data_IF_252952203325
#
_entry.id   IF_252952203325
#
_cell.length_a   1.000
_cell.length_b   1.000
_cell.length_c   1.000
_cell.angle_alpha   90.00
_cell.angle_beta   90.00
_cell.angle_gamma   90.00
#
_symmetry.space_group_name_H-M   'P 1'
#
loop_
_entity.id
_entity.type
_entity.pdbx_description
1 polymer ?
#
# COMPACT_ATOMS: atom_id res chain seq x y z
N UNK A 1 -3.61 -26.55 -20.02
CA UNK A 1 -3.66 -27.63 -19.20
C UNK A 1 -2.42 -27.15 -18.37
N UNK A 2 -1.86 -26.55 -17.93
CA UNK A 2 -0.32 -26.98 -17.21
C UNK A 2 -0.42 -28.59 -16.53
N UNK A 3 1.10 -29.26 -16.73
CA UNK A 3 0.93 -30.26 -16.28
C UNK A 3 1.16 -30.48 -14.70
N UNK A 4 0.30 -31.03 -13.94
CA UNK A 4 -0.25 -31.30 -12.75
C UNK A 4 1.30 -32.33 -11.84
N UNK A 5 2.32 -32.68 -12.66
CA UNK A 5 2.99 -33.75 -12.48
C UNK A 5 4.53 -32.64 -12.51
N UNK A 6 4.03 -31.10 -12.84
CA UNK A 6 5.80 -30.10 -11.99
C UNK A 6 5.58 -30.19 -11.00
N UNK A 7 6.72 -30.29 -10.14
CA UNK A 7 6.87 -30.56 -8.84
C UNK A 7 6.89 -29.39 -8.18
N UNK A 8 6.49 -28.01 -8.46
CA UNK A 8 6.36 -27.35 -7.60
C UNK A 8 4.34 -27.42 -7.66
N UNK A 9 4.16 -27.21 -8.94
CA UNK A 9 2.23 -27.39 -8.62
C UNK A 9 1.97 -28.39 -7.87
N UNK A 10 2.39 -29.93 -7.48
CA UNK A 10 2.19 -30.67 -6.75
C UNK A 10 2.83 -30.82 -5.80
N UNK A 11 3.67 -29.98 -4.91
CA UNK A 11 4.19 -29.19 -3.75
C UNK A 11 2.89 -28.28 -3.36
N UNK A 12 2.72 -27.64 -4.59
CA UNK A 12 2.25 -26.08 -3.61
C UNK A 12 -0.13 -26.71 -3.53
N UNK A 13 -0.08 -27.80 -3.83
CA UNK A 13 -1.38 -28.62 -4.26
C UNK A 13 -0.71 -29.42 -2.71
N UNK A 14 -0.05 -30.05 -2.80
CA UNK A 14 0.11 -30.63 -0.93
C UNK A 14 0.13 -29.93 -0.03
N UNK A 15 0.40 -28.39 -0.09
CA UNK A 15 0.78 -27.12 1.12
C UNK A 15 -1.19 -27.11 1.27
N UNK A 16 -1.71 -27.10 0.51
CA UNK A 16 -3.06 -26.39 0.37
C UNK A 16 -3.91 -27.52 0.46
N UNK A 17 -3.82 -29.05 0.35
CA UNK A 17 -4.50 -29.82 0.93
C UNK A 17 -4.41 -30.25 2.68
N UNK A 18 -3.13 -30.02 3.13
CA UNK A 18 -2.93 -29.77 4.47
C UNK A 18 -2.48 -28.81 5.52
N UNK A 19 -3.11 -27.71 4.78
CA UNK A 19 -3.18 -26.34 5.71
C UNK A 19 -3.32 -26.16 6.85
N UNK A 20 -4.34 -26.96 7.03
CA UNK A 20 -5.10 -27.21 8.55
C UNK A 20 -5.01 -27.67 10.00
N UNK A 21 -3.58 -29.04 9.35
CA UNK A 21 -3.26 -29.54 10.25
C UNK A 21 -1.52 -28.73 10.69
N UNK A 22 -1.81 -27.79 10.66
CA UNK A 22 -0.40 -26.51 10.92
C UNK A 22 -1.18 -25.43 11.96
N UNK A 23 -2.61 -25.43 12.13
CA UNK A 23 -3.22 -24.25 12.96
C UNK A 23 -2.91 -25.11 14.43
N UNK A 24 -2.28 -24.12 15.21
CA UNK A 24 -1.91 -24.56 16.81
C UNK A 24 -3.59 -23.83 17.34
N UNK A 25 -3.87 -24.80 18.14
CA UNK A 25 -5.37 -24.68 18.78
C UNK A 25 -5.38 -23.56 20.03
N UNK A 26 -4.52 -23.05 20.42
CA UNK A 26 -4.74 -21.86 21.52
C UNK A 26 -3.63 -20.87 21.48
N UNK A 27 -3.93 -19.94 21.05
CA UNK A 27 -3.58 -18.38 21.34
C UNK A 27 -4.44 -17.60 22.51
N UNK A 28 -4.01 -17.05 23.49
CA UNK A 28 -4.76 -15.73 24.28
C UNK A 28 -4.96 -14.57 23.15
N UNK A 29 -6.47 -14.40 23.29
CA UNK A 29 -6.71 -13.14 22.64
C UNK A 29 -6.39 -11.73 23.73
N UNK A 30 -5.62 -11.36 22.70
CA UNK A 30 -4.94 -9.90 23.16
C UNK A 30 -4.97 -9.54 24.60
N UNK A 31 -3.58 -9.18 25.33
CA UNK A 31 -3.56 -7.58 26.03
C UNK A 31 -2.90 -6.80 25.26
N UNK A 32 -3.27 -6.14 24.15
CA UNK A 32 -2.79 -4.54 24.13
C UNK A 32 -2.93 -3.86 25.58
N UNK A 33 -2.13 -3.40 25.80
CA UNK A 33 -1.52 -2.48 26.98
C UNK A 33 -1.72 -1.39 26.32
N UNK A 34 -3.57 -0.39 27.08
CA UNK A 34 -3.81 0.42 26.41
C UNK A 34 -2.36 1.25 27.18
N UNK A 35 -1.63 2.63 26.18
CA UNK A 35 -0.55 3.28 25.99
C UNK A 35 -1.14 4.47 27.28
N UNK A 36 -0.55 4.86 28.51
CA UNK A 36 -1.24 5.55 29.15
C UNK A 36 -0.36 6.88 28.58
N UNK A 37 -1.69 8.11 29.25
CA UNK A 37 -2.07 9.39 28.01
C UNK A 37 -0.71 9.90 28.87
N UNK A 38 -0.16 10.86 27.86
CA UNK A 38 1.28 11.73 28.32
C UNK A 38 0.92 13.01 29.68
N UNK A 39 1.89 12.55 30.39
CA UNK A 39 2.02 13.57 31.88
C UNK A 39 1.20 14.90 31.45
N UNK A 40 0.48 14.93 32.49
CA UNK A 40 0.31 16.82 31.96
C UNK A 40 1.23 17.46 32.67
N UNK A 41 1.59 18.64 32.39
CA UNK A 41 2.39 19.52 32.61
C UNK A 41 2.13 21.27 33.29
N UNK A 42 0.85 21.43 32.77
CA UNK A 42 0.43 22.24 33.11
C UNK A 42 0.25 23.46 32.46
N UNK A 43 -0.47 24.59 32.56
CA UNK A 43 -0.01 26.24 32.07
C UNK A 43 1.42 26.59 32.37
N UNK A 44 1.70 27.24 31.37
CA UNK A 44 3.17 28.29 31.57
C UNK A 44 2.76 29.83 31.51
N UNK A 45 3.08 30.91 32.14
CA UNK A 45 2.86 32.02 31.72
C UNK A 45 3.89 32.74 30.41
N UNK A 46 5.26 32.13 30.96
CA UNK A 46 6.38 31.70 30.09
C UNK A 46 6.32 30.86 28.90
N UNK A 47 6.42 30.89 27.66
CA UNK A 47 6.16 29.79 26.91
C UNK A 47 7.86 29.13 26.76
N UNK A 48 8.10 27.89 26.79
CA UNK A 48 9.55 27.11 26.84
C UNK A 48 9.88 27.00 25.42
N UNK A 49 10.23 28.08 24.82
CA UNK A 49 10.94 27.63 23.31
C UNK A 49 11.95 27.34 23.02
N UNK A 50 12.65 27.21 24.11
CA UNK A 50 14.27 26.38 23.56
C UNK A 50 14.71 25.14 24.44
N UNK A 51 14.75 24.19 23.24
CA UNK A 51 14.36 22.80 23.41
C UNK A 51 15.38 22.17 24.84
N UNK A 52 16.45 23.08 25.11
CA UNK A 52 17.44 22.79 26.39
C UNK A 52 16.53 23.02 27.96
N UNK A 53 15.59 23.74 27.67
CA UNK A 53 14.70 23.85 28.41
C UNK A 53 13.47 23.00 29.18
N UNK A 54 13.35 21.71 27.89
CA UNK A 54 11.68 21.32 27.75
C UNK A 54 12.44 20.18 29.51
N UNK A 55 10.95 20.20 29.64
CA UNK A 55 11.27 19.22 31.00
C UNK A 55 11.59 17.93 30.80
N UNK A 56 11.92 17.20 31.78
CA UNK A 56 12.43 15.83 31.81
C UNK A 56 11.24 14.90 31.31
N UNK A 57 11.15 14.37 30.48
CA UNK A 57 9.97 13.46 30.46
C UNK A 57 9.03 13.47 29.31
N UNK A 58 9.28 15.25 29.02
CA UNK A 58 7.97 15.83 27.72
C UNK A 58 9.02 15.23 26.54
N UNK A 59 7.71 14.84 25.70
CA UNK A 59 7.63 14.28 24.64
C UNK A 59 7.33 15.34 23.56
N UNK A 60 7.42 15.16 22.48
CA UNK A 60 6.66 16.06 20.69
C UNK A 60 5.80 14.85 20.08
N UNK A 61 5.54 13.33 20.96
CA UNK A 61 4.88 12.08 20.25
C UNK A 61 3.79 12.17 21.38
N UNK A 62 2.50 12.13 20.58
CA UNK A 62 1.47 11.85 21.39
C UNK A 62 1.28 10.17 20.99
N UNK A 63 1.41 9.34 21.58
CA UNK A 63 1.31 7.94 21.59
C UNK A 63 -0.09 7.31 21.71
N UNK A 64 -0.33 8.08 22.51
CA UNK A 64 -2.03 7.46 23.35
C UNK A 64 -2.97 7.62 22.15
N UNK A 65 -2.91 8.57 20.88
CA UNK A 65 -3.68 8.96 20.37
C UNK A 65 -4.35 8.54 18.84
N UNK A 66 -4.66 7.57 18.49
CA UNK A 66 -4.64 7.36 16.95
C UNK A 66 -4.20 8.13 15.89
N UNK A 67 -3.68 8.02 15.47
CA UNK A 67 -2.96 9.14 14.00
C UNK A 67 -4.13 9.53 13.27
N UNK A 68 -5.02 8.50 12.68
CA UNK A 68 -6.63 8.74 11.79
C UNK A 68 -7.59 9.56 13.23
N UNK A 69 -7.50 9.57 14.40
CA UNK A 69 -8.05 10.45 15.54
C UNK A 69 -7.61 11.77 15.19
N UNK A 70 -7.83 12.53 14.01
CA UNK A 70 -7.91 13.77 13.74
C UNK A 70 -8.37 14.69 14.58
N UNK A 71 -9.69 14.25 15.07
CA UNK A 71 -9.94 15.34 16.28
C UNK A 71 -9.00 15.25 17.19
N UNK A 72 -8.96 14.23 18.14
CA UNK A 72 -8.05 14.25 19.04
C UNK A 72 -6.73 14.44 18.89
N UNK A 73 -6.37 14.96 17.98
CA UNK A 73 -5.19 15.27 17.83
C UNK A 73 -5.06 16.62 17.75
N UNK A 74 -6.06 17.20 17.14
CA UNK A 74 -6.77 18.33 16.93
C UNK A 74 -6.68 19.14 18.82
N UNK A 75 -7.60 18.31 19.18
CA UNK A 75 -7.89 18.75 20.94
C UNK A 75 -6.83 18.72 21.57
N UNK A 76 -5.45 17.75 21.37
CA UNK A 76 -4.59 17.34 21.65
C UNK A 76 -3.47 18.94 21.47
N UNK A 77 -3.15 19.33 19.99
CA UNK A 77 -2.32 20.46 19.77
C UNK A 77 -2.72 21.64 20.58
N UNK A 78 -4.28 21.87 20.51
CA UNK A 78 -4.72 22.91 21.83
C UNK A 78 -4.26 22.95 22.84
N UNK A 79 -4.59 21.48 23.54
CA UNK A 79 -3.75 20.96 25.23
C UNK A 79 -2.23 21.36 25.26
N UNK A 80 -1.88 20.88 24.21
CA UNK A 80 -0.27 21.04 24.47
C UNK A 80 0.08 22.85 24.56
N UNK A 81 -0.26 23.34 23.09
CA UNK A 81 -0.40 24.97 23.14
C UNK A 81 -0.70 25.45 24.42
N UNK A 82 -1.48 25.64 25.18
CA UNK A 82 -1.74 25.36 26.16
C UNK A 82 -0.77 25.63 27.67
N UNK A 83 -0.47 24.42 27.31
CA UNK A 83 0.71 23.90 28.47
C UNK A 83 2.25 25.12 28.03
N UNK A 84 2.30 25.55 27.22
CA UNK A 84 3.10 26.15 26.67
C UNK A 84 4.70 25.89 26.67
N UNK A 85 5.10 25.05 26.30
CA UNK A 85 6.35 24.03 26.10
C UNK A 85 6.18 23.94 24.66
N UNK A 86 7.21 24.32 24.19
CA UNK A 86 7.35 23.96 22.33
C UNK A 86 5.71 24.97 21.97
N UNK A 87 5.25 25.79 21.71
CA UNK A 87 4.04 25.96 21.33
C UNK A 87 3.94 26.10 19.98
N UNK A 88 5.21 26.31 18.94
CA UNK A 88 5.45 27.20 17.62
C UNK A 88 5.22 25.38 16.65
N UNK A 89 5.77 24.23 17.74
CA UNK A 89 5.89 22.87 17.21
C UNK A 89 4.13 22.54 16.76
N UNK A 90 3.42 22.74 17.87
CA UNK A 90 2.11 21.89 18.23
C UNK A 90 1.31 23.22 17.43
N UNK A 91 1.36 24.55 17.32
CA UNK A 91 0.48 25.62 16.42
C UNK A 91 0.84 24.65 14.74
N UNK A 92 2.20 24.30 14.23
CA UNK A 92 2.57 23.82 12.62
C UNK A 92 1.72 22.40 12.85
N UNK A 93 1.56 21.46 13.71
CA UNK A 93 0.92 20.64 13.93
C UNK A 93 -0.55 20.64 13.75
N UNK A 94 -1.16 21.80 14.65
CA UNK A 94 -2.37 21.95 14.75
C UNK A 94 -3.01 22.41 13.34
N UNK A 95 -1.85 23.88 12.49
CA UNK A 95 -2.47 24.06 11.26
C UNK A 95 -2.26 22.61 10.23
N UNK A 96 -1.64 21.60 10.36
CA UNK A 96 -1.55 20.16 9.76
C UNK A 96 -2.63 19.94 9.99
N UNK A 97 -2.89 19.15 11.23
CA UNK A 97 -4.49 18.14 11.27
C UNK A 97 -5.73 19.07 11.11
N UNK A 98 -5.69 20.91 10.97
CA UNK A 98 -6.83 21.42 10.66
C UNK A 98 -7.41 21.12 8.65
N UNK A 99 -6.25 21.30 8.56
CA UNK A 99 -5.86 21.48 6.94
C UNK A 99 -6.36 19.69 6.21
N UNK A 100 -5.93 18.48 7.01
CA UNK A 100 -6.20 17.18 7.17
C UNK A 100 -7.80 17.20 7.55
N UNK A 101 -8.38 17.59 8.30
CA UNK A 101 -9.98 17.89 8.77
C UNK A 101 -10.74 18.62 8.13
N UNK A 102 -10.26 19.34 7.16
CA UNK A 102 -10.85 20.21 6.00
C UNK A 102 -11.04 19.33 4.80
N UNK A 103 -9.52 18.64 4.38
CA UNK A 103 -9.96 17.90 3.01
C UNK A 103 -10.68 16.70 3.40
N UNK A 104 -10.32 15.90 4.47
CA UNK A 104 -11.59 14.93 4.52
C UNK A 104 -13.38 15.10 4.53
N UNK A 105 -13.27 16.77 4.60
CA UNK A 105 -14.82 17.01 5.11
C UNK A 105 -14.78 17.21 3.62
N UNK A 106 -13.89 17.95 2.55
CA UNK A 106 -14.26 18.47 1.18
C UNK A 106 -14.09 17.07 0.45
N UNK A 107 -13.64 16.27 0.33
CA UNK A 107 -13.92 15.22 0.13
C UNK A 107 -15.15 13.91 0.77
N UNK A 108 -15.87 14.18 1.89
CA UNK A 108 -17.12 13.54 2.33
C UNK A 108 -17.89 14.14 1.47
N UNK A 109 -17.84 15.63 1.15
CA UNK A 109 -18.95 16.57 0.53
C UNK A 109 -19.34 16.33 -0.82
N UNK A 110 -17.75 16.14 -1.54
CA UNK A 110 -18.08 15.46 -2.66
C UNK A 110 -18.52 14.03 -3.16
N UNK A 111 -18.83 13.09 -2.39
CA UNK A 111 -19.56 11.97 -2.60
C UNK A 111 -20.98 12.03 -1.85
N UNK A 112 -21.78 11.49 -2.43
CA UNK A 112 -22.89 10.93 -1.63
C UNK A 112 -23.01 10.55 -0.46
N UNK A 113 -24.04 11.09 0.23
CA UNK A 113 -24.51 11.13 1.36
C UNK A 113 -24.08 9.02 1.72
N UNK A 114 -23.76 8.69 2.91
CA UNK A 114 -23.98 7.47 3.18
C UNK A 114 -22.67 6.34 3.24
N UNK A 115 -21.97 6.83 2.10
CA UNK A 115 -20.35 6.57 1.66
C UNK A 115 -19.39 6.08 2.74
N UNK A 116 -18.73 5.12 3.13
CA UNK A 116 -18.09 5.15 4.25
C UNK A 116 -16.35 6.10 3.81
N UNK A 117 -15.67 6.13 4.83
CA UNK A 117 -14.89 6.85 4.72
C UNK A 117 -13.35 5.99 3.82
N UNK A 118 -13.16 4.68 4.00
CA UNK A 118 -12.78 4.05 3.45
C UNK A 118 -13.36 3.92 1.44
N UNK A 119 -14.04 3.89 1.54
CA UNK A 119 -14.65 4.08 0.04
C UNK A 119 -14.28 4.99 -0.49
N UNK A 120 -14.64 7.02 0.07
CA UNK A 120 -14.35 7.59 -0.11
C UNK A 120 -12.86 8.33 -0.28
N UNK A 121 -11.81 7.30 0.65
CA UNK A 121 -10.21 7.71 0.55
C UNK A 121 -9.84 6.52 -1.02
N UNK A 122 -10.79 5.83 -1.62
CA UNK A 122 -10.43 4.69 -2.77
C UNK A 122 -11.02 5.51 -4.14
N UNK A 123 -11.97 6.32 -3.67
CA UNK A 123 -12.94 7.29 -4.89
C UNK A 123 -11.59 8.43 -4.88
N UNK A 124 -10.86 8.91 -4.10
CA UNK A 124 -10.22 9.91 -4.58
C UNK A 124 -8.85 9.73 -5.07
N UNK A 125 -8.38 8.19 -4.85
CA UNK A 125 -7.59 7.50 -5.25
C UNK A 125 -7.70 6.94 -6.57
N UNK A 126 -8.76 6.08 -7.03
CA UNK A 126 -9.22 6.29 -8.42
C UNK A 126 -9.95 7.31 -9.22
N UNK A 127 -9.68 8.63 -8.97
CA UNK A 127 -10.20 9.91 -9.64
C UNK A 127 -8.69 10.08 -9.99
N UNK A 128 -7.82 10.39 -9.20
CA UNK A 128 -6.32 10.23 -9.37
C UNK A 128 -5.65 9.28 -10.67
N UNK A 129 -5.63 8.01 -10.46
CA UNK A 129 -5.90 7.29 -11.28
C UNK A 129 -6.14 7.77 -12.54
N UNK A 130 -7.53 7.92 -12.43
CA UNK A 130 -8.45 8.13 -14.03
C UNK A 130 -7.73 9.50 -14.40
N UNK A 131 -7.24 10.66 -13.94
CA UNK A 131 -6.61 11.72 -14.15
C UNK A 131 -4.98 11.41 -14.96
N UNK A 132 -4.63 10.77 -14.20
CA UNK A 132 -3.08 9.95 -14.68
C UNK A 132 -3.32 9.11 -16.05
N UNK A 133 -4.43 8.51 -15.97
CA UNK A 133 -4.62 7.95 -17.06
C UNK A 133 -5.35 8.93 -18.20
N UNK A 134 -5.69 9.95 -18.01
CA UNK A 134 -6.51 10.78 -19.20
C UNK A 134 -4.88 11.66 -19.55
N UNK A 135 -4.31 12.32 -18.26
CA UNK A 135 -3.02 13.21 -18.56
C UNK A 135 -2.11 12.35 -19.71
N UNK A 136 -1.58 11.17 -19.59
CA UNK A 136 -0.54 10.28 -20.29
C UNK A 136 -0.63 9.48 -21.76
N UNK A 137 -2.83 8.94 -21.44
CA UNK A 137 -3.04 8.11 -22.43
C UNK A 137 -2.46 7.08 -22.28
N UNK A 138 -2.06 6.56 -21.09
CA UNK A 138 -1.66 4.88 -20.85
C UNK A 138 -2.31 4.35 -20.47
N UNK A 139 -3.86 3.90 -19.90
CA UNK A 139 -4.64 3.34 -19.33
C UNK A 139 -4.65 1.95 -19.04
N UNK A 140 -3.77 1.39 -20.39
CA UNK A 140 -3.75 0.07 -20.61
C UNK A 140 -5.28 -0.81 -21.18
N UNK A 141 -6.33 0.14 -21.23
CA UNK A 141 -7.80 -0.18 -21.14
C UNK A 141 -8.43 0.02 -20.04
N UNK A 142 -7.77 0.27 -18.86
CA UNK A 142 -8.69 0.33 -17.72
C UNK A 142 -9.47 1.46 -17.29
N UNK A 143 -9.24 2.94 -18.02
CA UNK A 143 -10.27 3.92 -17.67
C UNK A 143 -11.24 3.77 -17.50
N UNK A 144 -11.97 2.52 -18.36
CA UNK A 144 -14.07 1.79 -18.15
C UNK A 144 -14.01 1.33 -17.26
N UNK A 145 -12.98 0.35 -16.58
CA UNK A 145 -12.82 -0.20 -15.13
C UNK A 145 -13.09 0.64 -14.28
N UNK A 146 -12.02 1.59 -13.99
CA UNK A 146 -11.86 2.78 -12.97
C UNK A 146 -12.93 3.66 -12.98
N UNK A 147 -13.29 3.79 -14.02
CA UNK A 147 -15.07 4.90 -14.01
C UNK A 147 -16.33 3.53 -13.47
N UNK A 148 -16.30 2.87 -13.95
CA UNK A 148 -17.46 1.42 -13.36
C UNK A 148 -17.13 0.98 -11.94
N UNK A 149 -16.13 0.99 -11.35
CA UNK A 149 -16.14 0.67 -9.99
C UNK A 149 -16.23 1.69 -9.09
N UNK A 150 -15.89 3.52 -9.57
CA UNK A 150 -16.17 4.37 -9.18
C UNK A 150 -17.62 4.47 -8.87
N UNK A 151 -18.52 4.05 -9.88
CA UNK A 151 -20.13 4.03 -9.88
C UNK A 151 -20.59 3.42 -8.87
N UNK A 152 -20.14 1.97 -9.12
CA UNK A 152 -20.44 0.72 -7.88
C UNK A 152 -19.94 1.46 -6.70
N UNK A 153 -19.08 2.10 -6.34
CA UNK A 153 -18.80 2.70 -4.70
C UNK A 153 -19.87 3.52 -4.87
N UNK A 154 -19.91 4.53 -5.21
CA UNK A 154 -20.87 5.81 -5.67
C UNK A 154 -22.64 5.26 -5.55
N UNK A 155 -22.48 4.27 -5.87
CA UNK A 155 -24.44 3.42 -6.14
C UNK A 155 -24.60 2.43 -4.63
N UNK A 156 -23.30 2.16 -3.96
CA UNK A 156 -23.28 1.18 -2.98
C UNK A 156 -23.36 -0.13 -3.63
N UNK A 157 -23.54 -0.52 -5.00
CA UNK A 157 -23.49 -1.90 -5.34
C UNK A 157 -22.14 -2.63 -5.37
N UNK A 158 -20.95 -2.08 -5.12
CA UNK A 158 -19.63 -2.41 -4.45
C UNK A 158 -19.73 -1.68 -3.28
N UNK A 159 -19.38 -2.30 -2.23
CA UNK A 159 -19.06 -2.30 -0.86
C UNK A 159 -17.57 -2.68 0.06
N UNK A 160 -16.64 -1.71 0.11
CA UNK A 160 -15.62 -1.93 0.93
C UNK A 160 -15.65 -3.15 1.72
N UNK A 161 -15.65 -4.57 1.42
CA UNK A 161 -15.31 -5.58 2.73
C UNK A 161 -14.36 -5.38 3.68
N UNK A 162 -14.48 -5.49 4.60
CA UNK A 162 -13.34 -5.43 5.99
C UNK A 162 -13.02 -7.15 5.70
N UNK A 163 -13.31 -8.13 4.69
CA UNK A 163 -13.40 -9.68 4.46
C UNK A 163 -11.77 -9.48 4.13
N UNK A 164 -10.76 -10.17 4.40
CA UNK A 164 -9.12 -9.68 4.18
C UNK A 164 -9.45 -10.91 2.46
N UNK A 165 -8.45 -10.12 1.88
CA UNK A 165 -8.62 -10.46 0.66
C UNK A 165 -10.00 -11.35 -0.65
N UNK A 166 -11.40 -10.57 -0.31
CA UNK A 166 -12.12 -10.42 -0.79
C UNK A 166 -11.80 -9.09 -2.16
N UNK A 167 -12.10 -9.69 -3.63
CA UNK A 167 -11.31 -9.04 -4.45
C UNK A 167 -12.63 -9.31 -5.44
N UNK A 168 -12.99 -8.18 -6.41
CA UNK A 168 -13.70 -8.27 -7.59
C UNK A 168 -13.13 -7.67 -8.69
N UNK A 169 -13.22 -8.77 -9.63
CA UNK A 169 -13.15 -8.68 -11.34
C UNK A 169 -13.69 -7.38 -12.07
N UNK A 170 -12.75 -6.75 -13.17
CA UNK A 170 -13.36 -5.68 -14.05
C UNK A 170 -12.84 -5.81 -14.85
N UNK A 171 -13.43 -6.12 -16.32
CA UNK A 171 -12.90 -6.15 -17.48
C UNK A 171 -14.09 -5.50 -18.36
N UNK A 172 -13.40 -4.40 -19.01
CA UNK A 172 -13.58 -3.66 -20.17
C UNK A 172 -14.89 -2.87 -19.17
N UNK A 173 -15.00 -2.27 -18.60
CA UNK A 173 -16.04 -1.45 -17.80
C UNK A 173 -17.26 -2.15 -17.21
N UNK A 174 -17.08 -3.21 -16.40
CA UNK A 174 -17.41 -4.29 -15.96
C UNK A 174 -17.30 -4.69 -15.11
N UNK A 175 -17.96 -5.33 -13.63
CA UNK A 175 -17.53 -6.12 -12.93
C UNK A 175 -17.67 -7.58 -13.64
N UNK A 176 -16.91 -8.33 -13.46
CA UNK A 176 -17.18 -9.94 -14.19
C UNK A 176 -16.84 -11.41 -13.06
N UNK A 177 -16.43 -10.93 -12.15
CA UNK A 177 -16.62 -12.00 -11.07
C UNK A 177 -16.74 -10.66 -9.90
N UNK A 178 -16.46 -12.14 -8.40
CA UNK A 178 -16.73 -11.25 -7.45
C UNK A 178 -18.21 -10.63 -7.12
N UNK A 179 -18.46 -9.71 -5.80
CA UNK A 179 -17.07 -9.45 -4.01
C UNK A 179 -16.73 -11.56 -3.89
N UNK A 180 -15.78 -11.71 -4.00
CA UNK A 180 -15.16 -13.19 -3.44
C UNK A 180 -13.56 -13.11 -3.09
N UNK A 181 -13.24 -14.55 -2.82
CA UNK A 181 -12.06 -14.50 -2.27
C UNK A 181 -10.83 -14.67 -3.31
N UNK A 182 -9.52 -13.99 -3.56
CA UNK A 182 -8.85 -14.55 -4.32
C UNK A 182 -8.39 -15.23 -5.10
N UNK A 183 -8.87 -15.72 -6.60
CA UNK A 183 -8.19 -16.88 -6.92
C UNK A 183 -7.41 -16.75 -8.21
N UNK A 184 -6.53 -17.68 -8.25
CA UNK A 184 -5.14 -17.32 -9.56
C UNK A 184 -5.09 -18.11 -10.71
N UNK A 185 -6.44 -19.24 -10.45
CA UNK A 185 -7.01 -19.86 -12.03
C UNK A 185 -7.91 -19.18 -12.95
N UNK A 186 -9.13 -18.26 -12.15
CA UNK A 186 -9.87 -17.54 -12.44
C UNK A 186 -9.10 -16.30 -12.98
N UNK A 187 -8.20 -15.73 -12.44
CA UNK A 187 -7.93 -14.31 -12.95
C UNK A 187 -7.03 -14.71 -14.25
N UNK A 188 -6.37 -16.03 -14.54
CA UNK A 188 -5.76 -16.23 -15.23
C UNK A 188 -6.86 -16.58 -16.46
N UNK A 189 -7.88 -16.84 -16.06
CA UNK A 189 -8.87 -17.51 -17.14
C UNK A 189 -9.68 -16.27 -17.49
N UNK A 190 -9.96 -15.66 -16.58
CA UNK A 190 -10.62 -13.89 -17.02
C UNK A 190 -9.54 -13.24 -18.04
N UNK A 191 -8.23 -13.32 -18.12
CA UNK A 191 -7.25 -12.80 -18.64
C UNK A 191 -7.40 -13.50 -19.88
N UNK A 192 -7.39 -14.82 -20.03
CA UNK A 192 -7.08 -15.64 -21.59
C UNK A 192 -8.49 -14.96 -22.18
N UNK A 193 -9.68 -15.24 -21.41
CA UNK A 193 -11.02 -15.03 -22.49
C UNK A 193 -11.40 -13.61 -23.13
N UNK A 194 -10.74 -12.57 -22.08
CA UNK A 194 -10.80 -11.12 -22.15
C UNK A 194 -9.44 -10.50 -22.93
N UNK A 195 -8.65 -11.17 -22.99
CA UNK A 195 -7.20 -10.47 -23.18
C UNK A 195 -6.28 -10.06 -21.86
N UNK A 196 -5.48 -9.27 -22.59
CA UNK A 196 -4.21 -9.27 -21.66
C UNK A 196 -4.48 -7.86 -21.02
N UNK A 197 -5.46 -6.71 -21.93
CA UNK A 197 -5.73 -5.44 -21.44
C UNK A 197 -7.09 -5.40 -21.02
N UNK A 198 -7.11 -4.19 -20.16
CA UNK A 198 -8.48 -3.62 -19.17
C UNK A 198 -8.53 -4.68 -18.56
N UNK A 199 -7.70 -4.92 -17.77
CA UNK A 199 -8.34 -6.14 -16.69
C UNK A 199 -7.77 -5.43 -15.42
N UNK A 200 -8.77 -5.17 -14.79
CA UNK A 200 -8.86 -5.00 -13.01
C UNK A 200 -9.15 -5.65 -12.15
N UNK A 201 -8.17 -6.16 -11.23
CA UNK A 201 -8.62 -6.84 -9.53
C UNK A 201 -9.14 -5.44 -8.73
N UNK A 202 -9.67 -5.26 -7.94
CA UNK A 202 -10.35 -4.30 -6.85
C UNK A 202 -10.22 -5.19 -5.84
N UNK A 203 -9.38 -4.12 -4.78
CA UNK A 203 -9.58 -5.20 -3.57
C UNK A 203 -8.07 -6.38 -3.16
N UNK A 204 -6.88 -6.47 -4.47
CA UNK A 204 -6.50 -7.10 -3.77
C UNK A 204 -5.07 -6.26 -2.49
N UNK A 205 -4.90 -7.43 -1.57
CA UNK A 205 -3.47 -6.68 -0.50
C UNK A 205 -2.62 -8.18 -0.51
N UNK A 206 -1.29 -7.45 0.00
CA UNK A 206 -0.36 -8.02 -0.02
C UNK A 206 -0.19 -8.59 1.67
N UNK A 207 0.94 -9.55 2.18
CA UNK A 207 1.38 -8.96 3.00
C UNK A 207 2.60 -8.71 3.43
N UNK A 208 3.01 -8.14 4.10
CA UNK A 208 4.70 -7.86 4.30
C UNK A 208 5.08 -8.72 5.94
N UNK A 209 6.30 -8.82 5.71
CA UNK A 209 6.94 -9.32 7.28
C UNK A 209 8.36 -8.89 7.40
N UNK A 210 8.80 -8.91 8.65
CA UNK A 210 10.10 -8.41 8.84
C UNK A 210 11.35 -10.21 8.20
N UNK A 211 12.16 -9.62 7.44
CA UNK A 211 12.87 -11.04 7.00
C UNK A 211 13.86 -11.71 8.41
N UNK A 212 13.93 -11.14 9.19
CA UNK A 212 15.04 -10.85 10.47
C UNK A 212 14.39 -12.50 11.58
N UNK A 213 12.70 -12.44 11.40
CA UNK A 213 12.25 -13.57 12.12
C UNK A 213 11.50 -14.82 11.23
N UNK A 214 12.68 -15.15 10.73
CA UNK A 214 12.84 -16.19 9.53
C UNK A 214 12.74 -17.58 10.57
N UNK A 215 13.08 -17.82 11.82
CA UNK A 215 12.88 -19.13 12.43
C UNK A 215 11.78 -19.45 12.81
N UNK A 216 10.63 -18.37 12.33
CA UNK A 216 9.06 -18.84 13.05
C UNK A 216 8.31 -18.50 11.34
N UNK A 217 8.12 -19.45 10.49
CA UNK A 217 6.87 -19.50 9.45
C UNK A 217 5.55 -19.41 9.95
N UNK A 218 5.39 -17.98 10.57
CA UNK A 218 3.84 -18.21 10.92
C UNK A 218 3.07 -16.78 10.46
N UNK A 219 2.07 -16.60 10.49
CA UNK A 219 1.29 -16.08 9.82
C UNK A 219 1.33 -14.72 11.09
N UNK A 220 1.88 -14.81 12.26
CA UNK A 220 1.53 -14.02 13.21
C UNK A 220 2.52 -12.44 13.44
N UNK A 221 3.95 -12.67 12.68
CA UNK A 221 4.20 -11.60 12.55
C UNK A 221 4.32 -10.68 10.76
N UNK A 222 3.04 -11.06 10.23
CA UNK A 222 2.59 -10.32 9.26
C UNK A 222 1.68 -9.52 9.28
N UNK A 223 1.68 -8.30 8.14
CA UNK A 223 1.02 -7.14 7.83
C UNK A 223 0.30 -7.11 6.59
N UNK A 224 -0.99 -7.27 6.52
CA UNK A 224 -1.40 -7.00 5.28
C UNK A 224 -1.37 -5.48 5.02
N UNK A 225 -0.89 -4.83 4.18
CA UNK A 225 -1.10 -3.41 3.56
C UNK A 225 -1.36 -3.93 1.69
N UNK A 226 -2.59 -2.89 1.54
CA UNK A 226 -2.79 -2.53 0.39
C UNK A 226 -1.98 -2.14 -0.37
N UNK A 227 -1.98 -2.41 -1.39
CA UNK A 227 -0.75 -2.23 -2.78
C UNK A 227 -1.21 -1.26 -3.75
N UNK A 228 -0.65 0.13 -3.89
CA UNK A 228 -0.45 0.57 -5.27
C UNK A 228 0.49 0.43 -6.05
N UNK A 229 0.52 -0.59 -6.94
CA UNK A 229 1.77 -0.52 -8.41
C UNK A 229 1.74 0.51 -8.47
N UNK A 230 2.83 1.00 -8.51
CA UNK A 230 3.29 2.15 -8.99
C UNK A 230 4.68 1.85 -10.20
N UNK A 231 4.39 1.38 -11.15
CA UNK A 231 5.31 1.24 -12.31
C UNK A 231 6.57 2.37 -12.79
N UNK A 232 5.90 3.49 -12.33
CA UNK A 232 7.04 4.47 -12.11
C UNK A 232 8.27 4.59 -11.35
N UNK A 233 7.48 3.66 -10.01
CA UNK A 233 8.38 3.92 -8.97
C UNK A 233 9.79 3.01 -9.68
N UNK A 234 11.07 3.55 -8.97
CA UNK A 234 12.35 2.29 -8.77
C UNK A 234 12.36 1.20 -8.12
N UNK A 235 11.49 1.45 -7.04
CA UNK A 235 11.33 0.73 -6.03
C UNK A 235 10.52 0.44 -5.17
N UNK A 236 10.32 -0.01 -4.29
CA UNK A 236 8.82 -0.22 -3.65
C UNK A 236 9.27 1.00 -2.41
N UNK A 237 8.19 1.34 -1.67
CA UNK A 237 7.71 2.31 -0.97
C UNK A 237 6.98 2.07 -0.20
N UNK A 238 7.75 1.98 1.69
CA UNK A 238 6.98 2.19 2.73
C UNK A 238 7.02 3.10 3.64
N UNK A 239 5.80 3.39 4.20
CA UNK A 239 6.19 4.42 5.26
C UNK A 239 6.71 4.22 6.72
N UNK A 240 7.08 5.21 7.27
CA UNK A 240 8.14 4.98 8.42
C UNK A 240 7.18 4.42 9.45
N UNK A 241 6.07 4.78 9.81
CA UNK A 241 4.62 4.12 10.63
C UNK A 241 4.81 2.81 10.45
N UNK A 242 4.41 2.17 9.41
CA UNK A 242 4.42 1.21 8.64
C UNK A 242 5.74 -0.02 9.08
N UNK A 243 7.21 0.36 9.06
CA UNK A 243 8.48 0.15 9.51
C UNK A 243 8.85 -0.47 10.75
N UNK A 244 8.28 0.98 11.84
CA UNK A 244 8.23 0.92 13.22
C UNK A 244 6.93 -0.24 13.70
N UNK A 245 6.00 -0.12 12.95
CA UNK A 245 4.67 -1.49 13.55
C UNK A 245 5.71 -3.06 13.53
N UNK A 246 6.10 -2.93 12.01
CA UNK A 246 7.16 -3.90 11.42
C UNK A 246 8.12 -4.81 12.43
N UNK A 247 8.60 -3.68 12.74
CA UNK A 247 9.86 -3.62 13.75
C UNK A 247 9.18 -4.28 15.27
N UNK A 248 8.38 -3.52 15.84
CA UNK A 248 7.63 -4.01 16.94
C UNK A 248 6.86 -5.16 17.19
N UNK A 249 5.98 -5.56 15.87
CA UNK A 249 5.67 -6.90 15.14
C UNK A 249 6.26 -7.95 15.81
N UNK A 250 7.35 -7.95 15.07
CA UNK A 250 8.78 -8.67 14.98
C UNK A 250 9.50 -8.77 16.14
N UNK A 251 9.69 -7.60 17.09
CA UNK A 251 10.66 -7.64 18.04
C UNK A 251 12.25 -7.28 17.63
N UNK A 252 12.01 -7.28 16.09
CA UNK A 252 14.00 -6.99 15.21
C UNK A 252 13.75 -5.83 14.67
N UNK A 253 14.45 -4.89 14.23
CA UNK A 253 14.86 -3.97 13.37
C UNK A 253 14.59 -4.64 12.21
N UNK A 254 14.62 -4.21 10.60
CA UNK A 254 14.35 -4.45 9.59
C UNK A 254 15.67 -4.58 8.81
N UNK A 255 16.44 -5.22 8.17
CA UNK A 255 17.64 -5.01 7.84
C UNK A 255 17.74 -3.86 6.76
N UNK A 256 18.58 -2.83 7.26
CA UNK A 256 18.70 -1.26 6.29
C UNK A 256 20.05 -2.12 5.43
N UNK A 257 19.95 -2.10 3.96
CA UNK A 257 20.87 -2.38 3.12
C UNK A 257 21.60 -0.98 2.49
N UNK A 258 20.75 0.01 2.66
CA UNK A 258 21.83 1.10 2.32
C UNK A 258 20.56 2.66 1.96
N UNK A 259 21.46 3.99 2.47
CA UNK A 259 20.50 4.86 2.49
C UNK A 259 20.66 5.56 0.73
N UNK A 260 19.73 5.82 0.41
CA UNK A 260 19.38 6.88 -1.06
C UNK A 260 18.97 8.06 -0.88
N UNK A 261 19.24 8.88 -1.71
CA UNK A 261 18.83 10.11 -2.15
C UNK A 261 17.60 10.06 -2.86
N UNK A 262 16.62 10.53 -2.56
CA UNK A 262 15.16 10.26 -3.51
C UNK A 262 14.86 11.67 -3.87
N UNK A 263 14.46 11.59 -5.11
CA UNK A 263 14.03 12.99 -5.37
C UNK A 263 12.47 12.94 -5.44
N UNK A 264 11.64 13.76 -4.83
CA UNK A 264 10.46 14.21 -4.63
C UNK A 264 9.60 15.35 -4.76
N UNK A 265 8.62 15.58 -4.57
CA UNK A 265 8.13 16.78 -5.48
C UNK A 265 8.22 18.33 -3.97
N UNK A 266 8.64 17.71 -2.65
CA UNK A 266 9.36 18.51 -1.87
C UNK A 266 10.99 18.46 -1.99
N UNK A 267 11.67 18.21 -2.76
CA UNK A 267 12.91 18.14 -3.49
C UNK A 267 13.56 16.67 -3.09
N UNK A 268 14.89 16.86 -2.70
CA UNK A 268 15.69 15.92 -2.42
C UNK A 268 15.56 15.41 -1.19
N UNK A 269 15.46 14.31 -0.68
CA UNK A 269 14.92 13.59 0.92
C UNK A 269 15.74 12.07 0.66
N UNK A 270 17.02 12.37 1.66
CA UNK A 270 17.65 11.25 2.35
C UNK A 270 16.53 9.97 2.80
N UNK A 271 16.20 8.96 2.47
CA UNK A 271 15.47 8.03 2.54
C UNK A 271 16.58 6.94 3.08
N UNK A 272 15.86 5.54 3.94
CA UNK A 272 16.69 4.36 4.35
C UNK A 272 16.14 3.36 2.92
N UNK A 273 16.67 2.33 2.94
CA UNK A 273 15.98 1.48 2.01
C UNK A 273 16.81 0.22 3.25
N UNK A 274 15.26 -0.71 3.77
CA UNK A 274 15.20 -1.86 4.10
C UNK A 274 14.67 -2.93 2.99
N UNK A 275 14.90 -4.57 3.41
CA UNK A 275 14.59 -5.52 2.98
C UNK A 275 13.21 -5.86 3.74
N UNK A 276 12.49 -5.72 2.86
CA UNK A 276 11.16 -6.40 3.18
C UNK A 276 10.80 -8.05 2.80
N UNK A 277 10.16 -8.95 3.76
CA UNK A 277 9.50 -10.37 2.67
C UNK A 277 8.30 -9.85 2.26
N UNK A 278 8.27 -10.06 1.29
CA UNK A 278 6.78 -9.87 1.07
C UNK A 278 6.01 -11.35 -0.11
N UNK A 279 4.61 -11.46 0.25
CA UNK A 279 3.66 -12.00 -0.45
C UNK A 279 2.46 -11.48 -0.70
N UNK A 280 1.77 -12.24 -1.63
CA UNK A 280 0.23 -12.22 -1.72
C UNK A 280 -0.15 -12.71 -1.04
N UNK A 281 -1.45 -12.63 0.37
CA UNK A 281 -1.73 -13.28 1.05
C UNK A 281 -3.16 -13.71 0.45
N UNK A 282 -4.00 -14.79 0.59
CA UNK A 282 -5.41 -15.07 0.51
C UNK A 282 -5.89 -15.50 1.42
N UNK A 283 -6.68 -15.83 1.87
CA UNK A 283 -7.57 -16.77 3.02
C UNK A 283 -6.39 -17.04 3.90
N UNK A 284 -5.99 -15.82 5.07
CA UNK A 284 -4.36 -16.29 5.76
C UNK A 284 -3.71 -16.81 5.38
N UNK A 285 -3.56 -17.27 3.93
CA UNK A 285 -2.36 -18.56 3.46
C UNK A 285 -1.08 -17.51 2.72
N UNK A 286 -0.17 -17.37 2.66
CA UNK A 286 0.53 -16.84 1.65
C UNK A 286 0.41 -17.71 0.57
N UNK A 287 0.03 -16.98 -0.98
CA UNK A 287 -0.45 -17.68 -2.42
C UNK A 287 0.89 -17.85 -2.53
N UNK A 288 2.22 -17.61 -2.68
CA UNK A 288 3.51 -17.43 -3.49
C UNK A 288 4.14 -18.93 -2.29
N UNK A 289 5.10 -19.83 -3.02
CA UNK A 289 5.37 -20.71 -2.14
C UNK A 289 6.53 -20.26 -1.47
N UNK A 290 7.02 -19.34 -1.60
CA UNK A 290 8.05 -18.34 -0.73
C UNK A 290 8.09 -17.09 -0.82
N UNK A 291 8.27 -16.19 0.25
CA UNK A 291 8.25 -14.97 0.66
C UNK A 291 9.29 -14.50 -0.15
N UNK A 292 8.98 -13.21 -0.18
CA UNK A 292 9.98 -12.83 -1.69
C UNK A 292 10.72 -11.31 -1.00
N UNK A 293 12.03 -11.56 -1.34
CA UNK A 293 13.27 -10.33 -0.31
C UNK A 293 12.65 -9.11 -1.31
N UNK A 294 12.21 -7.99 -0.95
CA UNK A 294 11.61 -7.02 -1.59
C UNK A 294 12.61 -5.64 -0.59
N UNK A 295 13.25 -4.91 -1.76
CA UNK A 295 14.02 -3.62 -1.57
C UNK A 295 13.27 -2.68 -1.21
N UNK A 296 12.44 -2.18 -0.33
CA UNK A 296 11.96 -0.67 0.13
C UNK A 296 12.57 0.58 0.65
N UNK A 297 12.28 1.63 0.27
CA UNK A 297 12.54 2.83 0.73
C UNK A 297 11.40 3.10 1.65
N UNK A 298 12.19 3.37 3.07
CA UNK A 298 11.77 3.68 4.12
C UNK A 298 10.92 5.63 3.49
N UNK A 299 9.65 6.04 3.07
CA UNK A 299 9.24 7.60 2.87
C UNK A 299 8.58 7.86 4.29
N UNK A 300 8.70 9.29 4.97
CA UNK A 300 7.85 9.65 5.89
C UNK A 300 6.82 9.83 5.65
N UNK A 301 5.51 9.68 6.65
CA UNK A 301 4.38 9.03 6.58
C UNK A 301 3.84 10.41 6.07
N UNK A 302 3.03 10.53 5.28
CA UNK A 302 2.66 11.62 4.48
C UNK A 302 1.31 12.44 5.67
N UNK A 303 1.16 13.86 5.62
CA UNK A 303 0.45 14.62 6.44
C UNK A 303 -1.25 13.71 6.41
N UNK A 304 -1.54 13.49 5.67
CA UNK A 304 -2.85 13.21 4.65
C UNK A 304 -2.78 11.38 4.79
N UNK A 305 -2.21 10.63 5.47
CA UNK A 305 -1.95 9.04 5.31
C UNK A 305 -2.95 8.71 4.66
N UNK A 306 -2.73 8.28 3.33
CA UNK A 306 -3.69 7.74 2.29
C UNK A 306 -3.75 6.29 2.58
N UNK A 307 -5.07 5.78 2.32
CA UNK A 307 -5.13 4.35 2.12
C UNK A 307 -4.48 3.57 1.61
N UNK A 308 -3.51 4.06 0.30
CA UNK A 308 -2.51 3.45 -0.18
C UNK A 308 -1.10 3.68 0.88
N UNK A 309 -0.55 2.59 1.77
CA UNK A 309 0.41 2.81 2.73
C UNK A 309 1.49 1.85 1.93
N UNK A 310 1.57 1.50 1.00
CA UNK A 310 2.65 0.56 0.26
C UNK A 310 2.29 0.88 -1.45
N UNK A 311 3.22 1.30 -1.82
CA UNK A 311 3.84 1.76 -3.19
C UNK A 311 4.81 1.07 -4.20
N UNK A 312 4.67 1.28 -4.88
CA UNK A 312 5.85 0.42 -5.85
C UNK A 312 5.51 -0.71 -7.02
N UNK A 313 6.88 -0.66 -7.51
CA UNK A 313 7.22 -2.51 -8.71
C UNK A 313 7.35 -3.57 -7.91
N UNK A 314 6.30 -4.06 -6.84
CA UNK A 314 6.25 -5.10 -6.44
C UNK A 314 6.12 -6.52 -7.51
N UNK A 315 5.62 -6.19 -8.62
CA UNK A 315 5.18 -7.08 -9.59
C UNK A 315 6.41 -7.51 -9.99
N UNK A 316 7.08 -6.36 -9.71
CA UNK A 316 8.89 -6.93 -10.63
C UNK A 316 9.65 -7.96 -9.77
N UNK A 317 9.40 -7.90 -9.07
CA UNK A 317 10.23 -8.72 -7.98
C UNK A 317 9.70 -10.38 -7.76
N UNK A 318 8.46 -10.32 -8.50
CA UNK A 318 7.57 -11.67 -8.50
C UNK A 318 7.80 -12.09 -9.79
N UNK A 319 7.60 -11.82 -10.96
CA UNK A 319 6.73 -11.92 -12.14
C UNK A 319 8.07 -11.03 -13.24
N UNK A 320 8.55 -11.53 -14.51
CA UNK A 320 8.99 -11.23 -15.61
C UNK A 320 8.24 -10.12 -16.11
N UNK A 321 9.07 -9.18 -15.72
CA UNK A 321 8.16 -7.62 -16.38
C UNK A 321 8.63 -7.34 -17.64
N UNK A 322 7.84 -7.26 -18.66
CA UNK A 322 8.61 -6.16 -19.62
C UNK A 322 8.02 -5.04 -20.47
N UNK A 323 8.72 -3.99 -20.89
CA UNK A 323 8.22 -2.76 -21.43
C UNK A 323 8.54 -3.05 -23.23
N UNK A 324 7.75 -2.83 -23.90
CA UNK A 324 8.45 -3.02 -25.42
C UNK A 324 8.24 -1.69 -25.62
N UNK A 325 9.40 -1.45 -26.58
CA UNK A 325 9.35 -0.16 -27.27
C UNK A 325 8.52 0.00 -28.66
N UNK A 326 7.29 -0.24 -28.29
CA UNK A 326 6.17 0.12 -29.55
C UNK A 326 4.98 1.10 -29.29
N UNK A 327 5.60 2.01 -27.83
CA UNK A 327 4.66 3.37 -27.95
C UNK A 327 3.40 3.01 -27.10
N UNK A 328 3.08 1.95 -26.69
CA UNK A 328 2.17 1.41 -25.95
C UNK A 328 2.24 1.75 -24.52
N UNK A 329 3.15 2.10 -23.96
CA UNK A 329 3.60 2.38 -22.35
C UNK A 329 2.89 0.53 -21.91
N UNK A 330 2.75 -0.11 -22.43
CA UNK A 330 2.35 -1.27 -21.85
C UNK A 330 3.50 -2.01 -20.77
N UNK A 331 2.88 -2.60 -19.53
CA UNK A 331 3.65 -3.47 -19.10
C UNK A 331 3.48 -4.82 -19.48
N UNK A 332 4.11 -6.07 -19.65
CA UNK A 332 4.00 -7.31 -20.05
C UNK A 332 4.48 -8.03 -18.65
N UNK A 333 3.61 -9.31 -18.19
CA UNK A 333 3.99 -9.85 -16.98
C UNK A 333 3.85 -10.85 -17.79
N UNK A 334 4.67 -12.19 -17.31
CA UNK A 334 4.73 -13.55 -17.26
C UNK A 334 5.73 -14.12 -16.09
N UNK A 335 4.97 -15.26 -15.75
CA UNK A 335 5.24 -16.29 -14.70
C UNK A 335 7.31 -16.78 -15.05
N UNK A 336 7.33 -17.12 -16.39
CA UNK A 336 8.85 -16.84 -16.92
C UNK A 336 9.08 -16.54 -17.90
N UNK A 337 10.39 -16.43 -18.68
CA UNK A 337 10.57 -15.27 -19.27
C UNK A 337 9.98 -16.08 -20.65
N UNK A 338 9.81 -17.41 -21.11
CA UNK A 338 9.46 -18.06 -22.44
C UNK A 338 8.29 -17.36 -22.31
N UNK A 339 7.02 -17.65 -21.51
CA UNK A 339 5.75 -17.38 -21.09
C UNK A 339 5.83 -15.84 -21.69
N UNK A 340 6.39 -15.03 -21.02
CA UNK A 340 6.28 -13.38 -21.60
C UNK A 340 6.63 -13.41 -22.86
N UNK A 341 7.73 -13.59 -23.09
CA UNK A 341 8.23 -13.31 -24.78
C UNK A 341 7.67 -13.98 -25.97
N UNK A 342 6.90 -15.27 -25.66
CA UNK A 342 6.03 -15.89 -26.73
C UNK A 342 4.14 -15.25 -26.26
N UNK A 343 4.09 -13.97 -25.52
CA UNK A 343 2.74 -13.31 -25.11
C UNK A 343 3.09 -11.54 -25.25
N UNK A 344 4.12 -11.15 -25.54
CA UNK A 344 4.66 -10.04 -26.24
C UNK A 344 4.20 -9.99 -27.31
N UNK A 345 3.73 -8.67 -27.97
CA UNK A 345 3.27 -8.33 -29.64
C UNK A 345 5.44 -7.93 -30.07
N UNK A 346 5.15 -8.65 -31.01
CA UNK A 346 6.47 -8.29 -32.10
C UNK A 346 6.54 -6.92 -32.02
N UNK A 347 7.87 -6.27 -31.49
CA UNK A 347 8.22 -4.74 -31.64
C UNK A 347 8.63 -4.68 -32.70
N UNK A 348 8.29 -3.73 -33.81
CA UNK A 348 9.24 -3.08 -34.89
C UNK A 348 9.89 -2.04 -34.05
N UNK A 349 11.20 -2.14 -33.94
CA UNK A 349 12.21 -0.81 -33.61
C UNK A 349 11.70 0.33 -34.25
N UNK A 350 12.07 0.29 -35.63
CA UNK A 350 11.60 1.46 -36.76
C UNK A 350 10.39 2.47 -36.09
N UNK A 351 9.23 1.66 -35.71
CA UNK A 351 8.02 2.85 -34.66
C UNK A 351 8.41 3.23 -33.49
N UNK A 352 9.60 2.77 -32.60
CA UNK A 352 9.78 3.32 -31.31
C UNK A 352 10.01 4.77 -31.64
N UNK A 353 9.28 5.51 -30.55
CA UNK A 353 9.45 6.55 -30.55
C UNK A 353 10.74 6.99 -29.58
N UNK A 354 11.69 7.37 -29.50
CA UNK A 354 13.04 7.40 -28.76
C UNK A 354 12.51 8.57 -27.33
N UNK A 355 12.89 8.00 -26.10
CA UNK A 355 12.96 9.14 -25.41
C UNK A 355 13.80 10.44 -25.78
N UNK A 356 12.60 11.32 -24.69
CA UNK A 356 13.05 12.78 -25.36
C UNK A 356 14.47 12.71 -24.68
N UNK A 357 15.68 13.16 -26.14
CA UNK A 357 17.08 13.69 -25.53
C UNK A 357 17.11 15.22 -24.75
N UNK A 358 16.82 15.10 -23.55
CA UNK A 358 17.22 16.77 -22.82
C UNK A 358 18.61 17.17 -24.33
N UNK A 359 18.42 18.02 -24.43
CA UNK A 359 19.16 18.52 -25.28
C UNK A 359 20.32 19.37 -23.98
N UNK A 360 20.14 19.39 -23.28
CA UNK A 360 20.82 20.25 -22.07
C UNK A 360 21.61 18.99 -21.66
N UNK A 361 22.03 17.90 -21.75
CA UNK A 361 22.96 16.33 -20.78
C UNK A 361 24.16 16.24 -22.03
#
# INVERSE_FOLDING_TARGET
MQDASLPHVALANDLLEHGDALRLPDFPQGNYETFKPPKAWGHRDVPVTDPADIPKGWTSCDLDIAEDDVDGMIERCHWRINEGIMPDIWERKLKMYQNMKQRQTEMINSEPAGVSWEVIQRLDSLERIKKDFDEFGNDNGNTPNVIAIMAAYRSGDLVWSDDPGSVTYWAHGKMVAGPKKMDMEEFLDISRERGPHGIWVEGVTVSIRNPNTWSKNTSEPTVQIPVLEDTGAAAMKICLSDQEYLERLSGAPLPVTSTTDMSTAAGLMRVNNVVLQVNIFNNDEPMLPRWINVRACVGRDPPDAPSTRLSGVWLHHMLYCLSMPNNTNTMYMGTDLQELLANVPLCNPAYAIPPPVDPMI
#
